data_IF_241046936501
#
_entry.id   IF_241046936501
#
_cell.length_a   1.000
_cell.length_b   1.000
_cell.length_c   1.000
_cell.angle_alpha   90.00
_cell.angle_beta   90.00
_cell.angle_gamma   90.00
#
_symmetry.space_group_name_H-M   'P 1'
#
loop_
_entity.id
_entity.type
_entity.pdbx_description
1 polymer ?
#
# COMPACT_ATOMS: atom_id res chain seq x y z
N UNK A 1 -16.09 13.21 -8.35
CA UNK A 1 -15.34 13.29 -6.84
C UNK A 1 -13.68 13.40 -7.37
N UNK A 2 -12.85 14.72 -7.00
CA UNK A 2 -11.60 14.31 -7.83
C UNK A 2 -10.90 13.58 -7.62
N UNK A 3 -10.21 13.05 -8.66
CA UNK A 3 -9.21 11.65 -8.30
C UNK A 3 -7.75 12.01 -7.72
N UNK A 4 -6.95 11.16 -7.15
CA UNK A 4 -5.55 11.50 -6.31
C UNK A 4 -4.75 10.27 -6.73
N UNK A 5 -3.43 10.63 -7.27
CA UNK A 5 -2.27 9.75 -7.03
C UNK A 5 -1.85 9.72 -5.57
N UNK A 6 -2.17 8.26 -5.49
CA UNK A 6 -1.15 7.92 -4.24
C UNK A 6 -0.28 7.20 -4.14
N UNK A 7 0.95 7.34 -3.65
CA UNK A 7 2.45 6.68 -3.41
C UNK A 7 2.42 6.36 -2.41
N UNK A 8 3.06 4.91 -2.58
CA UNK A 8 3.11 3.74 -1.61
C UNK A 8 4.63 3.22 -2.04
N UNK A 9 5.06 3.61 -0.55
CA UNK A 9 6.59 3.08 -0.55
C UNK A 9 6.63 1.62 0.66
N UNK A 10 7.28 1.03 0.40
CA UNK A 10 6.78 -0.69 1.23
C UNK A 10 7.68 -1.11 1.73
N UNK A 11 8.03 -1.66 2.52
CA UNK A 11 9.21 -3.06 3.41
C UNK A 11 8.31 -3.96 3.93
N UNK A 12 8.63 -5.17 3.26
CA UNK A 12 7.74 -6.76 3.52
C UNK A 12 8.81 -7.27 4.52
N UNK A 13 9.01 -7.38 5.96
CA UNK A 13 9.64 -7.96 6.94
C UNK A 13 9.28 -9.22 7.12
N UNK A 14 10.32 -10.18 6.70
CA UNK A 14 9.99 -11.62 7.52
C UNK A 14 9.01 -12.52 6.51
N UNK A 15 8.57 -11.94 5.43
CA UNK A 15 7.80 -12.68 4.81
C UNK A 15 8.46 -13.78 3.98
N UNK A 16 7.78 -15.16 3.50
CA UNK A 16 8.02 -15.82 2.67
C UNK A 16 7.80 -15.64 1.02
N UNK A 17 8.62 -16.02 0.28
CA UNK A 17 8.59 -15.52 -1.13
C UNK A 17 7.64 -15.69 -1.81
N UNK A 18 6.89 -16.99 -1.58
CA UNK A 18 5.31 -16.84 -1.96
C UNK A 18 4.45 -16.38 -1.95
N UNK A 19 4.35 -16.19 -0.23
CA UNK A 19 3.42 -15.25 0.43
C UNK A 19 3.08 -13.73 0.06
N UNK A 20 5.02 -13.37 -0.73
CA UNK A 20 5.28 -12.09 -1.44
C UNK A 20 4.37 -11.92 -2.24
N UNK A 21 4.80 -12.67 -3.33
CA UNK A 21 4.25 -13.24 -4.70
C UNK A 21 2.82 -13.08 -4.79
N UNK A 22 2.08 -13.76 -4.16
CA UNK A 22 0.21 -13.72 -3.84
C UNK A 22 -0.06 -12.58 -3.72
N UNK A 23 0.63 -11.84 -1.98
CA UNK A 23 0.35 -10.61 -1.78
C UNK A 23 0.36 -9.52 -3.45
N UNK A 24 1.28 -9.33 -4.11
CA UNK A 24 1.93 -8.71 -4.57
C UNK A 24 1.08 -8.68 -5.91
N UNK A 25 0.61 -10.03 -6.51
CA UNK A 25 -0.89 -10.13 -7.74
C UNK A 25 -2.08 -10.07 -7.09
N UNK A 26 -2.61 -9.89 -5.41
CA UNK A 26 -3.59 -9.81 -5.16
C UNK A 26 -3.67 -7.86 -5.31
N UNK A 27 -2.42 -7.27 -4.93
CA UNK A 27 -2.39 -5.79 -5.25
C UNK A 27 -2.86 -5.64 -6.31
N UNK A 28 -2.05 -5.82 -7.23
CA UNK A 28 -2.55 -5.74 -8.69
C UNK A 28 -4.25 -5.57 -8.90
N UNK A 29 -4.84 -6.51 -8.61
CA UNK A 29 -6.44 -7.06 -8.50
C UNK A 29 -7.34 -5.62 -7.72
N UNK A 30 -6.35 -5.24 -6.61
CA UNK A 30 -6.77 -4.28 -5.72
C UNK A 30 -7.12 -3.06 -6.58
N UNK A 31 -5.64 -2.62 -7.77
CA UNK A 31 -5.90 -1.57 -8.27
C UNK A 31 -4.51 -0.93 -7.85
N UNK A 32 -3.60 -1.23 -7.33
CA UNK A 32 -2.64 -0.64 -7.18
C UNK A 32 -1.07 -1.32 -8.19
N UNK A 33 -0.87 -0.24 -8.60
CA UNK A 33 0.40 -0.83 -9.87
C UNK A 33 1.67 -0.59 -9.78
N UNK A 34 2.68 -1.52 -9.51
CA UNK A 34 3.89 -1.40 -9.16
C UNK A 34 4.67 -0.94 -9.92
N UNK A 35 5.53 0.22 -8.93
CA UNK A 35 6.39 0.68 -10.37
C UNK A 35 8.01 -0.07 -10.30
N UNK A 36 7.87 -0.23 -11.88
CA UNK A 36 8.86 -0.95 -11.74
C UNK A 36 10.42 -0.75 -11.61
N UNK A 37 10.88 0.18 -11.58
CA UNK A 37 12.10 0.95 -11.22
C UNK A 37 12.35 0.83 -9.76
N UNK A 38 11.32 0.69 -9.08
CA UNK A 38 11.83 0.96 -7.27
C UNK A 38 11.33 -0.66 -6.53
N UNK A 39 12.25 -1.51 -6.01
CA UNK A 39 11.16 -2.62 -5.29
C UNK A 39 10.00 -1.82 -4.19
N UNK A 40 9.07 -2.35 -3.91
CA UNK A 40 8.59 -2.21 -2.67
C UNK A 40 7.50 -0.70 -3.19
N UNK A 41 7.74 0.00 -4.12
CA UNK A 41 6.95 1.33 -4.31
C UNK A 41 6.04 0.93 -5.31
N UNK A 42 4.43 1.57 -5.06
CA UNK A 42 3.25 1.47 -5.71
C UNK A 42 2.42 2.17 -5.84
N UNK A 43 2.11 2.87 -6.64
CA UNK A 43 0.98 3.66 -6.93
C UNK A 43 -0.60 3.23 -6.43
N UNK A 44 -1.84 4.19 -6.79
CA UNK A 44 -3.11 3.93 -6.80
C UNK A 44 -4.19 5.17 -7.33
N UNK A 45 -4.55 5.38 -8.31
CA UNK A 45 -5.58 6.11 -8.21
C UNK A 45 -7.04 5.89 -7.64
N UNK A 46 -7.49 7.04 -6.48
CA UNK A 46 -7.90 7.10 -5.61
C UNK A 46 -9.14 8.24 -6.02
N UNK A 47 -10.20 7.65 -6.27
CA UNK A 47 -11.82 9.11 -6.30
C UNK A 47 -11.52 9.13 -4.94
N UNK A 48 -11.40 10.40 -4.42
CA UNK A 48 -11.68 10.74 -2.55
C UNK A 48 -12.33 12.43 -2.75
N UNK A 49 -12.27 12.64 -1.31
CA UNK A 49 -12.61 14.49 -1.51
C UNK A 49 -11.84 15.51 -1.21
N UNK A 50 -10.45 14.69 -0.29
CA UNK A 50 -9.53 15.17 -0.42
C UNK A 50 -8.33 14.03 -0.30
N UNK A 51 -7.03 14.93 -0.14
CA UNK A 51 -5.95 13.68 0.06
C UNK A 51 -5.17 13.25 0.91
N UNK A 52 -6.28 13.79 2.27
CA UNK A 52 -5.92 12.82 3.12
C UNK A 52 -7.13 11.60 3.31
N UNK A 53 -8.12 11.53 3.18
CA UNK A 53 -8.82 10.67 1.68
C UNK A 53 -8.48 9.67 1.57
N UNK A 54 -7.85 10.35 0.17
CA UNK A 54 -7.60 9.60 -0.85
C UNK A 54 -6.00 8.10 0.20
N UNK A 55 -5.25 9.18 1.04
CA UNK A 55 -4.73 8.29 1.49
C UNK A 55 -5.04 7.00 2.68
N UNK A 56 -5.83 7.62 3.48
CA UNK A 56 -6.77 6.60 4.39
C UNK A 56 -7.34 5.61 3.77
N UNK A 57 -8.19 5.67 2.54
CA UNK A 57 -8.70 4.82 1.50
C UNK A 57 -7.42 3.67 1.11
N UNK A 58 -6.62 4.36 0.19
CA UNK A 58 -5.04 3.74 -0.31
C UNK A 58 -4.77 2.61 0.79
N UNK A 59 -4.55 3.09 2.27
CA UNK A 59 -3.90 2.64 3.41
C UNK A 59 -4.36 1.32 4.02
N UNK A 60 -6.18 1.39 4.01
CA UNK A 60 -7.41 0.35 4.26
C UNK A 60 -7.26 -0.38 3.17
N UNK A 61 -7.03 -0.68 2.00
CA UNK A 61 -7.34 -1.42 0.99
C UNK A 61 -5.46 -1.96 0.92
N UNK A 62 -4.69 -1.62 1.10
CA UNK A 62 -3.56 -1.95 0.72
C UNK A 62 -3.28 -2.84 2.22
N UNK A 63 -3.44 -2.88 3.56
CA UNK A 63 -3.68 -3.50 4.21
C UNK A 63 -4.29 -4.72 4.86
N UNK A 64 -5.27 -4.17 3.83
CA UNK A 64 -6.23 -5.73 3.84
C UNK A 64 -6.14 -6.48 2.99
N UNK A 65 -5.14 -6.41 1.71
CA UNK A 65 -4.96 -7.85 0.99
C UNK A 65 -3.56 -7.92 1.86
N UNK A 66 -2.74 -7.31 2.36
CA UNK A 66 -1.34 -7.84 3.33
C UNK A 66 -1.83 -8.52 4.53
N UNK A 67 -3.19 -8.85 5.10
CA UNK A 67 -3.19 -9.06 6.63
C UNK A 67 -3.29 -10.55 6.33
N UNK A 68 -3.46 -11.34 5.21
CA UNK A 68 -3.62 -12.87 4.63
C UNK A 68 -2.48 -13.69 5.36
N UNK A 69 -1.17 -13.12 5.41
CA UNK A 69 -0.02 -13.72 5.87
C UNK A 69 0.88 -13.14 6.99
N UNK A 70 1.35 -13.54 8.52
CA UNK A 70 2.46 -13.42 8.80
C UNK A 70 3.35 -12.55 9.00
N UNK A 71 3.47 -11.53 9.16
CA UNK A 71 5.06 -10.77 8.58
C UNK A 71 4.60 -9.45 8.91
N UNK A 72 5.96 -8.75 9.02
CA UNK A 72 5.93 -7.19 9.61
C UNK A 72 5.58 -6.16 8.64
N UNK A 73 4.58 -5.20 8.05
CA UNK A 73 4.50 -4.23 6.92
C UNK A 73 5.44 -2.81 7.39
N UNK A 74 5.96 -2.46 7.10
CA UNK A 74 6.19 -0.69 6.75
C UNK A 74 6.16 -0.32 5.83
N UNK A 75 5.17 1.28 6.02
CA UNK A 75 4.64 1.83 4.84
C UNK A 75 5.13 3.31 5.29
N UNK A 76 5.36 3.87 3.93
CA UNK A 76 5.34 5.30 3.91
C UNK A 76 4.35 5.50 3.01
N UNK A 77 3.34 6.91 3.44
CA UNK A 77 2.55 6.49 1.62
C UNK A 77 2.35 8.36 1.77
N UNK A 78 2.40 8.69 0.73
CA UNK A 78 2.50 10.30 0.12
C UNK A 78 1.17 10.20 -0.70
N UNK A 79 0.99 11.73 -0.96
CA UNK A 79 -0.55 12.57 -1.54
C UNK A 79 -0.06 13.66 -1.94
N UNK A 80 0.16 13.89 -2.90
CA UNK A 80 -0.06 15.81 -3.22
C UNK A 80 0.69 16.29 -2.33
N UNK A 81 0.58 17.54 -1.80
CA UNK A 81 1.34 18.14 -1.00
C UNK A 81 0.88 18.47 0.61
N UNK A 82 -0.07 17.00 0.94
CA UNK A 82 -0.22 16.65 2.18
C UNK A 82 0.58 16.36 3.09
N UNK A 83 0.62 15.78 4.24
CA UNK A 83 1.39 15.44 5.03
C UNK A 83 1.94 13.36 4.80
N UNK A 84 3.17 13.47 5.03
CA UNK A 84 3.54 12.28 4.94
C UNK A 84 3.08 11.24 5.64
N UNK A 85 2.39 9.84 5.52
CA UNK A 85 1.91 9.40 6.28
C UNK A 85 3.21 8.08 6.81
N UNK A 86 3.34 7.49 7.76
CA UNK A 86 4.15 6.74 8.35
C UNK A 86 3.62 5.34 8.86
N UNK A 87 3.73 4.39 8.89
CA UNK A 87 3.31 3.01 9.38
C UNK A 87 3.73 2.07 9.47
N UNK A 88 3.80 1.51 11.06
CA UNK A 88 4.45 -0.02 10.92
C UNK A 88 3.70 -0.83 11.49
N UNK A 89 2.84 -1.98 11.11
CA UNK A 89 2.18 -3.28 11.16
C UNK A 89 2.67 -4.67 11.54
N UNK A 90 2.82 -5.40 12.40
CA UNK A 90 2.83 -6.91 12.58
C UNK A 90 1.16 -7.31 12.26
N UNK A 91 1.52 -8.07 11.72
CA UNK A 91 0.51 -9.18 10.93
C UNK A 91 0.71 -10.41 11.92
N UNK A 92 -0.64 -11.18 12.17
CA UNK A 92 0.05 -11.99 13.47
C UNK A 92 -1.34 -13.48 12.78
N UNK A 93 -0.99 -14.80 12.91
CA UNK A 93 -1.70 -15.63 12.35
C UNK A 93 -3.12 -15.84 12.38
#
# INVERSE_FOLDING_TARGET
>A
MPTFNVLIATQFNDIADAARSEITDRLGEHGFEAIPTIDGMWEMACDAEDETDAKDTAIEKFVNVCRTYPFELRLVVQCGSSQIVRRRKQFEP
#
